data_IF_927246663701
#
_entry.id   IF_927246663701
#
_cell.length_a   1.000
_cell.length_b   1.000
_cell.length_c   1.000
_cell.angle_alpha   90.00
_cell.angle_beta   90.00
_cell.angle_gamma   90.00
#
_symmetry.space_group_name_H-M   'P 1'
#
loop_
_entity.id
_entity.type
_entity.pdbx_description
1 polymer ?
#
# COMPACT_ATOMS: atom_id res chain seq x y z
N UNK A 1 -30.86 16.41 -1.52
CA UNK A 1 -32.01 17.35 -0.54
C UNK A 1 -33.53 16.93 -0.20
N UNK A 2 -33.56 16.89 0.94
CA UNK A 2 -34.98 16.53 1.12
C UNK A 2 -35.86 18.14 0.29
N UNK A 3 -36.69 17.52 -0.54
CA UNK A 3 -37.36 18.91 -1.41
C UNK A 3 -38.38 19.64 -0.96
N UNK A 4 -38.94 18.82 0.31
CA UNK A 4 -40.10 19.06 0.56
C UNK A 4 -40.01 19.47 2.32
N UNK A 5 -39.47 20.43 1.95
CA UNK A 5 -39.01 22.07 3.21
C UNK A 5 -39.23 23.00 3.12
N UNK A 6 -40.11 23.64 4.31
CA UNK A 6 -41.13 24.79 4.22
C UNK A 6 -40.54 25.76 3.70
N UNK A 7 -41.60 26.79 2.80
CA UNK A 7 -41.45 28.00 2.50
C UNK A 7 -40.30 28.68 2.91
N UNK A 8 -39.84 28.85 3.93
CA UNK A 8 -38.99 29.17 4.73
C UNK A 8 -37.58 28.80 4.36
N UNK A 9 -36.98 27.79 3.96
CA UNK A 9 -36.04 26.94 4.02
C UNK A 9 -35.74 26.88 2.29
N UNK A 10 -36.76 27.43 1.52
CA UNK A 10 -36.99 27.73 0.40
C UNK A 10 -36.39 29.13 -0.35
N UNK A 11 -36.77 30.07 0.74
CA UNK A 11 -36.15 31.97 0.25
C UNK A 11 -34.58 31.53 0.61
N UNK A 12 -34.34 30.55 1.79
CA UNK A 12 -32.65 30.72 2.25
C UNK A 12 -32.05 30.17 1.34
N UNK A 13 -32.37 29.60 0.16
CA UNK A 13 -31.54 29.15 -1.12
C UNK A 13 -31.71 29.31 -2.48
N UNK A 14 -32.55 30.62 -2.24
CA UNK A 14 -32.60 31.73 -3.67
C UNK A 14 -31.21 32.00 -4.22
N UNK A 15 -30.21 31.81 -3.29
CA UNK A 15 -29.47 32.67 -3.74
C UNK A 15 -28.12 31.33 -2.92
N UNK A 16 -27.69 30.28 -4.79
CA UNK A 16 -26.78 29.16 -3.49
C UNK A 16 -25.69 29.94 -3.21
N UNK A 17 -24.93 30.53 -3.27
CA UNK A 17 -23.74 30.79 -2.79
C UNK A 17 -23.65 31.60 -1.28
N UNK A 18 -24.94 31.78 -0.78
CA UNK A 18 -25.31 32.77 0.39
C UNK A 18 -26.23 31.90 1.07
N UNK A 19 -26.68 30.88 0.76
CA UNK A 19 -27.57 29.88 0.82
C UNK A 19 -26.34 29.00 2.29
N UNK A 20 -27.63 28.34 3.66
CA UNK A 20 -27.17 28.44 5.05
C UNK A 20 -25.96 26.79 4.37
N UNK A 21 -26.18 26.49 3.43
CA UNK A 21 -24.83 25.03 2.84
C UNK A 21 -23.80 25.71 2.49
N UNK A 22 -23.71 26.54 1.92
CA UNK A 22 -22.65 27.26 1.08
C UNK A 22 -22.23 28.06 2.33
N UNK A 23 -22.65 29.01 3.23
CA UNK A 23 -21.90 29.30 4.73
C UNK A 23 -21.66 28.40 5.52
N UNK A 24 -22.25 27.27 5.78
CA UNK A 24 -21.58 26.26 6.31
C UNK A 24 -20.19 25.81 5.54
N UNK A 25 -20.70 25.18 4.38
CA UNK A 25 -19.00 24.75 4.13
C UNK A 25 -18.15 26.05 3.47
N UNK A 26 -17.92 27.27 4.05
CA UNK A 26 -17.67 28.16 3.78
C UNK A 26 -16.42 28.27 5.07
N UNK A 27 -16.85 28.17 6.37
CA UNK A 27 -16.65 28.13 7.59
C UNK A 27 -16.30 26.93 7.96
N UNK A 28 -16.35 25.34 7.45
CA UNK A 28 -15.92 24.23 7.45
C UNK A 28 -14.12 23.73 7.06
N UNK A 29 -13.86 22.94 7.39
CA UNK A 29 -12.55 22.24 7.05
C UNK A 29 -12.81 21.07 5.87
N UNK A 30 -13.80 20.58 6.21
CA UNK A 30 -13.88 18.74 5.28
C UNK A 30 -15.27 19.06 4.50
N UNK A 31 -15.79 18.91 3.60
CA UNK A 31 -16.81 18.15 3.16
C UNK A 31 -16.74 16.39 2.91
N UNK A 32 -18.02 16.44 3.05
CA UNK A 32 -18.05 14.25 3.13
C UNK A 32 -19.14 14.40 1.91
N UNK A 33 -18.92 13.84 0.63
CA UNK A 33 -19.36 13.41 -0.17
C UNK A 33 -20.14 11.92 -0.13
N UNK A 34 -21.57 11.43 -0.22
CA UNK A 34 -22.29 10.44 0.84
C UNK A 34 -22.67 9.59 -1.36
N UNK A 35 -22.26 8.71 -1.08
CA UNK A 35 -22.73 8.35 -2.52
C UNK A 35 -24.04 7.20 -2.20
N UNK A 36 -24.76 7.62 -2.77
CA UNK A 36 -26.25 6.22 -2.75
C UNK A 36 -26.15 5.81 -3.97
N UNK A 37 -27.12 4.26 -3.68
CA UNK A 37 -27.17 3.14 -4.92
C UNK A 37 -28.44 4.10 -5.82
N UNK A 38 -28.97 4.76 -5.23
CA UNK A 38 -30.53 5.55 -6.20
C UNK A 38 -30.02 6.37 -7.01
N UNK A 39 -28.63 7.62 -6.86
CA UNK A 39 -28.86 8.58 -7.73
C UNK A 39 -26.93 8.85 -7.51
N UNK A 40 -26.76 9.20 -9.11
CA UNK A 40 -25.17 9.68 -9.07
C UNK A 40 -25.26 11.63 -8.60
N UNK A 41 -24.28 11.74 -8.24
CA UNK A 41 -23.92 13.56 -8.66
C UNK A 41 -24.27 13.66 -10.12
N UNK A 42 -23.79 13.53 -10.65
CA UNK A 42 -24.24 13.57 -12.38
C UNK A 42 -25.88 13.83 -12.42
N UNK A 43 -26.29 13.56 -11.77
CA UNK A 43 -28.25 13.47 -11.60
C UNK A 43 -28.50 14.45 -10.91
N UNK A 44 -27.58 15.23 -9.57
CA UNK A 44 -27.90 16.03 -8.98
C UNK A 44 -26.80 17.37 -9.01
N UNK A 45 -27.18 18.46 -9.63
CA UNK A 45 -26.76 19.74 -9.80
C UNK A 45 -26.44 19.98 -8.57
N UNK A 46 -27.31 20.25 -7.43
CA UNK A 46 -26.74 21.06 -6.17
C UNK A 46 -25.55 20.24 -5.39
N UNK A 47 -25.21 18.76 -5.62
CA UNK A 47 -24.78 18.16 -5.32
C UNK A 47 -22.89 18.41 -5.75
N UNK A 48 -23.43 18.48 -7.47
CA UNK A 48 -21.99 18.81 -8.36
C UNK A 48 -21.43 20.36 -7.70
N UNK A 49 -22.86 21.33 -8.05
CA UNK A 49 -22.21 22.80 -7.42
C UNK A 49 -21.59 22.58 -6.15
N UNK A 50 -22.04 22.32 -4.75
CA UNK A 50 -21.43 22.30 -3.37
C UNK A 50 -19.96 21.26 -3.57
N UNK A 51 -19.74 20.55 -4.28
CA UNK A 51 -18.12 19.87 -4.60
C UNK A 51 -17.28 21.16 -5.48
N UNK A 52 -18.07 21.71 -6.09
CA UNK A 52 -17.32 22.75 -7.16
C UNK A 52 -17.33 24.10 -5.82
N UNK A 53 -18.24 24.30 -4.88
CA UNK A 53 -17.75 25.66 -3.82
C UNK A 53 -16.60 24.64 -2.87
N UNK A 54 -17.01 23.85 -2.55
CA UNK A 54 -15.92 22.73 -1.63
C UNK A 54 -14.10 23.11 -2.22
N UNK A 55 -14.09 22.55 -3.90
CA UNK A 55 -12.89 23.25 -4.74
C UNK A 55 -12.30 25.01 -4.25
N UNK A 56 -13.73 25.30 -4.78
CA UNK A 56 -13.26 26.82 -4.54
C UNK A 56 -12.89 27.49 -3.22
N UNK A 57 -13.43 27.25 -2.33
CA UNK A 57 -12.86 27.35 -0.64
C UNK A 57 -11.92 26.36 -0.25
N UNK A 58 -11.08 25.96 -1.02
CA UNK A 58 -10.31 25.16 -1.20
C UNK A 58 -10.32 24.17 -0.20
N UNK A 59 -11.35 23.50 0.71
CA UNK A 59 -11.80 22.47 1.23
C UNK A 59 -11.68 20.98 0.85
N UNK A 60 -11.32 20.35 1.90
CA UNK A 60 -11.10 18.97 1.21
C UNK A 60 -12.38 18.29 1.25
N UNK A 61 -12.65 17.81 0.69
CA UNK A 61 -13.91 16.63 -0.09
C UNK A 61 -13.45 15.20 0.07
N UNK A 62 -14.17 14.36 0.77
CA UNK A 62 -13.66 12.97 1.26
C UNK A 62 -15.26 12.08 0.84
N UNK A 63 -15.03 11.24 0.00
CA UNK A 63 -15.86 10.19 -0.25
C UNK A 63 -16.63 9.58 0.89
N UNK A 64 -17.79 9.19 1.63
CA UNK A 64 -17.94 8.33 2.51
C UNK A 64 -18.00 7.12 2.16
N UNK A 65 -17.22 5.90 2.96
CA UNK A 65 -17.90 4.74 2.00
C UNK A 65 -17.97 3.46 3.73
N UNK A 66 -19.10 2.75 3.54
CA UNK A 66 -19.30 1.88 3.82
C UNK A 66 -18.30 0.94 4.58
N UNK A 67 -18.63 0.69 5.37
CA UNK A 67 -17.91 -0.37 6.82
C UNK A 67 -17.46 -1.64 5.64
N UNK A 68 -16.41 -2.15 5.24
CA UNK A 68 -15.54 -2.84 4.64
C UNK A 68 -15.96 -4.44 5.64
N UNK A 69 -17.31 -5.43 5.28
CA UNK A 69 -17.25 -6.55 5.82
C UNK A 69 -15.94 -7.48 5.71
N UNK A 70 -14.48 -7.02 6.12
CA UNK A 70 -13.51 -8.10 6.04
C UNK A 70 -13.14 -9.04 7.09
N UNK A 71 -14.68 -9.06 7.50
CA UNK A 71 -14.03 -10.24 8.74
C UNK A 71 -14.55 -11.41 7.95
N UNK A 72 -15.33 -11.94 7.25
CA UNK A 72 -15.71 -13.01 6.57
C UNK A 72 -14.25 -13.43 5.31
N UNK A 73 -13.75 -12.67 4.99
CA UNK A 73 -12.51 -12.69 4.21
C UNK A 73 -11.89 -12.66 5.12
N UNK A 74 -10.65 -12.37 6.11
CA UNK A 74 -10.05 -12.70 7.03
C UNK A 74 -10.62 -14.04 7.69
N UNK A 75 -11.14 -14.15 7.46
CA UNK A 75 -11.18 -15.63 8.87
C UNK A 75 -11.02 -16.59 7.85
N UNK A 76 -11.25 -16.27 6.36
CA UNK A 76 -11.20 -17.66 5.12
C UNK A 76 -9.31 -17.60 5.53
N UNK A 77 -8.59 -16.29 5.26
CA UNK A 77 -7.39 -15.78 5.36
C UNK A 77 -6.51 -17.12 5.95
N UNK A 78 -6.83 -16.59 7.50
CA UNK A 78 -6.93 -17.27 9.03
C UNK A 78 -7.24 -18.62 8.86
N UNK A 79 -8.21 -19.40 8.20
CA UNK A 79 -8.32 -20.48 8.05
C UNK A 79 -7.08 -21.30 7.15
N UNK A 80 -6.78 -20.80 6.20
CA UNK A 80 -5.79 -21.21 5.05
C UNK A 80 -4.39 -21.21 6.11
N UNK A 81 -4.18 -20.46 6.63
CA UNK A 81 -2.76 -19.47 7.65
C UNK A 81 -2.81 -20.97 8.71
N UNK A 82 -4.25 -22.02 8.62
CA UNK A 82 -3.74 -22.57 9.98
C UNK A 82 -3.85 -23.94 9.50
N UNK A 83 -4.54 -23.95 7.99
CA UNK A 83 -4.12 -25.01 7.27
C UNK A 83 -2.48 -25.11 6.65
N UNK A 84 -1.81 -24.33 6.02
CA UNK A 84 -0.47 -24.58 6.01
C UNK A 84 0.44 -24.66 7.09
N UNK A 85 0.08 -23.99 8.26
CA UNK A 85 0.46 -24.51 9.79
C UNK A 85 0.26 -26.01 10.18
N UNK A 86 -0.40 -26.44 10.27
CA UNK A 86 -1.09 -27.83 10.58
C UNK A 86 -0.11 -29.14 9.62
N UNK A 87 -0.15 -28.49 8.17
CA UNK A 87 0.46 -29.28 7.26
C UNK A 87 2.79 -29.08 7.79
N UNK A 88 3.05 -28.23 7.72
CA UNK A 88 4.31 -27.37 8.09
C UNK A 88 4.91 -28.34 9.38
N UNK A 89 3.95 -28.21 10.26
CA UNK A 89 4.44 -28.92 11.87
C UNK A 89 4.57 -30.03 11.34
N UNK A 90 2.94 -30.97 10.69
CA UNK A 90 3.09 -32.90 10.48
C UNK A 90 4.20 -33.18 9.64
N UNK A 91 4.90 -31.77 8.92
CA UNK A 91 6.43 -32.56 7.91
C UNK A 91 6.91 -32.03 8.59
N UNK A 92 7.56 -31.86 9.59
CA UNK A 92 8.29 -31.47 10.52
C UNK A 92 8.51 -32.67 11.58
N UNK A 93 7.18 -33.83 11.51
CA UNK A 93 7.36 -34.72 12.67
C UNK A 93 7.57 -35.89 11.50
N UNK A 94 7.29 -36.01 10.45
CA UNK A 94 7.41 -36.89 9.63
C UNK A 94 9.10 -37.08 9.15
N UNK A 95 9.54 -36.43 9.20
CA UNK A 95 10.93 -36.34 8.85
C UNK A 95 11.94 -36.55 10.14
N UNK A 96 11.88 -36.43 11.22
CA UNK A 96 11.92 -36.57 12.55
C UNK A 96 12.38 -38.21 13.10
N UNK A 97 11.22 -39.09 12.49
CA UNK A 97 11.23 -40.62 13.21
C UNK A 97 12.54 -41.31 12.53
N UNK A 98 13.14 -41.13 11.31
CA UNK A 98 14.01 -41.46 10.81
C UNK A 98 15.11 -41.72 11.22
N UNK A 99 15.85 -40.50 12.21
CA UNK A 99 17.08 -40.53 12.66
C UNK A 99 17.12 -40.11 14.46
N UNK A 100 16.78 -40.75 15.00
CA UNK A 100 16.95 -40.46 16.43
C UNK A 100 16.96 -41.58 17.06
N UNK A 101 18.21 -42.35 18.30
CA UNK A 101 18.68 -42.65 19.37
C UNK A 101 18.29 -41.70 20.38
N UNK A 102 18.31 -41.38 21.65
CA UNK A 102 17.94 -40.14 22.14
C UNK A 102 19.23 -39.91 23.02
N UNK A 103 20.76 -40.09 22.71
CA UNK A 103 21.45 -39.51 23.56
C UNK A 103 22.25 -38.62 23.07
N UNK A 104 21.80 -38.06 22.04
CA UNK A 104 22.42 -37.17 21.55
C UNK A 104 22.65 -35.76 21.01
N UNK A 105 21.79 -35.53 21.90
CA UNK A 105 20.91 -33.76 21.89
C UNK A 105 22.30 -32.34 21.23
N UNK A 106 23.02 -32.28 21.46
CA UNK A 106 24.35 -31.82 20.89
C UNK A 106 24.69 -32.27 19.34
N UNK A 107 25.33 -33.42 19.13
CA UNK A 107 24.89 -33.76 17.99
C UNK A 107 24.08 -33.99 16.87
N UNK A 108 22.48 -34.07 17.60
CA UNK A 108 21.71 -33.95 17.14
C UNK A 108 21.61 -32.29 16.10
N UNK A 109 22.06 -30.85 16.47
CA UNK A 109 21.91 -29.84 16.26
C UNK A 109 23.41 -29.76 14.99
N UNK A 110 24.33 -30.67 15.49
CA UNK A 110 25.34 -31.04 14.41
C UNK A 110 24.77 -31.68 13.29
N UNK A 111 24.06 -32.87 13.45
CA UNK A 111 23.31 -33.44 12.23
C UNK A 111 21.97 -32.63 11.62
N UNK A 112 21.06 -31.40 12.73
CA UNK A 112 19.97 -30.98 11.85
C UNK A 112 20.90 -30.42 10.94
N UNK A 113 22.48 -29.28 11.07
CA UNK A 113 22.76 -28.63 10.17
C UNK A 113 23.43 -29.24 9.18
N UNK A 114 24.24 -30.63 9.35
CA UNK A 114 24.68 -31.57 8.65
C UNK A 114 23.32 -31.92 7.69
N UNK A 115 22.19 -32.59 8.37
CA UNK A 115 21.18 -32.57 7.77
C UNK A 115 20.28 -31.25 6.51
N UNK A 116 20.99 -30.07 6.92
CA UNK A 116 20.19 -28.98 5.94
C UNK A 116 21.53 -28.87 5.08
N UNK A 117 22.75 -28.95 5.57
CA UNK A 117 24.12 -29.14 4.39
C UNK A 117 23.92 -30.48 3.51
N UNK A 118 23.57 -31.64 3.77
CA UNK A 118 23.55 -32.77 3.39
C UNK A 118 22.12 -32.94 2.61
N UNK A 119 21.33 -32.27 2.62
CA UNK A 119 20.04 -31.81 2.14
C UNK A 119 20.66 -30.91 0.80
N UNK A 120 21.41 -29.82 1.15
CA UNK A 120 22.33 -29.36 0.48
C UNK A 120 22.95 -29.90 -0.80
N UNK A 121 23.72 -30.85 -0.46
CA UNK A 121 24.39 -31.45 -1.05
C UNK A 121 24.01 -32.50 -1.75
N UNK A 122 22.84 -33.34 -1.01
CA UNK A 122 22.35 -34.17 -2.23
C UNK A 122 20.92 -33.61 -2.98
N UNK A 123 21.06 -32.38 -3.07
CA UNK A 123 19.87 -31.78 -3.80
C UNK A 123 18.47 -31.76 -3.48
N UNK A 124 18.44 -31.83 -2.33
CA UNK A 124 16.93 -31.99 -1.80
C UNK A 124 16.57 -30.85 -1.39
N UNK A 125 16.07 -29.77 -1.67
CA UNK A 125 15.94 -28.42 -1.50
C UNK A 125 14.50 -27.57 -0.89
N UNK A 126 14.03 -28.55 0.35
CA UNK A 126 12.94 -28.19 1.36
C UNK A 126 12.54 -26.91 1.79
N UNK A 127 12.83 -26.60 2.81
CA UNK A 127 12.45 -25.40 3.31
C UNK A 127 12.59 -23.92 2.20
N UNK A 128 13.94 -23.82 1.39
CA UNK A 128 14.18 -23.40 0.53
C UNK A 128 13.31 -23.02 -0.64
N UNK A 129 12.84 -23.85 -1.33
CA UNK A 129 11.85 -23.88 -2.32
C UNK A 129 10.43 -22.85 -1.62
N UNK A 130 10.03 -23.45 -0.73
CA UNK A 130 9.39 -22.22 0.11
C UNK A 130 9.19 -21.30 0.69
N UNK A 131 10.17 -20.97 1.16
CA UNK A 131 11.02 -19.31 0.88
C UNK A 131 10.65 -18.37 -0.16
N UNK A 132 11.33 -19.57 -1.44
CA UNK A 132 11.38 -18.55 -2.92
C UNK A 132 10.01 -19.05 -3.30
N UNK A 133 9.33 -19.64 -3.33
CA UNK A 133 7.93 -19.52 -3.11
C UNK A 133 7.30 -18.77 -2.47
N UNK A 134 7.01 -18.13 -1.13
CA UNK A 134 6.63 -16.99 -0.84
C UNK A 134 7.16 -16.15 -1.38
N UNK A 135 8.24 -15.45 -1.48
CA UNK A 135 9.10 -14.32 -1.90
C UNK A 135 8.65 -14.21 -3.13
N UNK A 136 8.39 -15.24 -3.95
CA UNK A 136 7.69 -15.63 -5.63
C UNK A 136 6.28 -14.46 -5.65
N UNK A 137 5.51 -15.74 -4.61
CA UNK A 137 4.23 -15.00 -4.56
C UNK A 137 3.96 -13.25 -4.27
N UNK A 138 5.44 -13.19 -3.27
CA UNK A 138 4.99 -11.46 -2.90
C UNK A 138 5.61 -10.54 -4.37
N UNK A 139 6.47 -10.84 -4.84
CA UNK A 139 6.48 -10.30 -6.00
C UNK A 139 5.61 -10.60 -6.87
N UNK A 140 5.36 -11.70 -7.33
CA UNK A 140 3.71 -12.27 -8.49
C UNK A 140 2.82 -10.79 -7.69
N UNK A 141 2.30 -10.70 -6.44
CA UNK A 141 1.39 -10.02 -5.95
C UNK A 141 1.73 -8.31 -6.23
N UNK A 142 2.75 -8.37 -6.78
CA UNK A 142 3.26 -6.90 -6.69
C UNK A 142 2.59 -6.48 -8.33
N UNK A 143 3.66 -7.81 -9.18
CA UNK A 143 3.25 -7.80 -10.19
C UNK A 143 1.92 -7.69 -11.12
N UNK A 144 1.07 -8.44 -10.55
CA UNK A 144 0.38 -8.92 -10.69
C UNK A 144 -1.09 -8.04 -10.28
N UNK A 145 -0.60 -6.80 -9.89
CA UNK A 145 -1.81 -5.96 -9.14
C UNK A 145 -3.00 -5.47 -9.66
N UNK A 146 -3.11 -5.53 -10.82
CA UNK A 146 -4.14 -5.17 -12.18
C UNK A 146 -5.19 -6.06 -12.01
N UNK A 147 -4.85 -7.52 -11.51
CA UNK A 147 -5.88 -8.62 -12.01
C UNK A 147 -6.26 -8.67 -10.46
N UNK A 148 -7.59 -8.78 -10.11
CA UNK A 148 -8.07 -9.31 -8.79
C UNK A 148 -8.32 -10.47 -8.69
N UNK A 149 -8.31 -11.48 -9.49
CA UNK A 149 -8.42 -12.14 -9.38
C UNK A 149 -7.36 -13.48 -8.75
N UNK A 150 -6.11 -13.26 -10.11
CA UNK A 150 -4.61 -13.39 -9.59
C UNK A 150 -3.80 -12.90 -8.35
N UNK A 151 -4.38 -11.82 -7.78
CA UNK A 151 -4.06 -11.43 -6.39
C UNK A 151 -4.92 -12.08 -5.43
N UNK A 152 -5.78 -12.54 -5.85
CA UNK A 152 -6.46 -13.59 -4.59
C UNK A 152 -5.80 -14.87 -4.45
N UNK A 153 -5.73 -15.35 -5.93
CA UNK A 153 -4.98 -16.74 -5.82
C UNK A 153 -3.76 -16.64 -5.51
N UNK A 154 -2.77 -15.49 -5.72
CA UNK A 154 -1.59 -15.76 -4.92
C UNK A 154 -1.31 -14.93 -3.54
N UNK A 155 -2.21 -14.32 -2.73
CA UNK A 155 -2.71 -14.50 -1.09
C UNK A 155 -2.63 -15.63 -0.97
N UNK A 156 -3.75 -16.17 -1.48
CA UNK A 156 -4.08 -17.52 -1.30
C UNK A 156 -2.65 -18.23 -0.80
N UNK A 157 -2.21 -18.93 -2.21
CA UNK A 157 -0.92 -19.79 -1.97
C UNK A 157 0.18 -18.99 -1.07
N UNK A 158 0.22 -17.59 -1.07
CA UNK A 158 1.11 -16.95 0.06
C UNK A 158 0.89 -17.51 1.32
N UNK A 159 -0.57 -17.58 1.85
CA UNK A 159 -1.32 -17.62 2.82
C UNK A 159 -0.51 -19.09 3.29
N UNK A 160 -0.46 -19.78 2.26
CA UNK A 160 -0.43 -21.20 2.77
C UNK A 160 0.69 -21.38 2.82
N UNK A 161 1.79 -20.67 1.96
CA UNK A 161 3.03 -21.18 2.09
C UNK A 161 3.72 -20.81 3.12
N UNK A 162 3.46 -19.17 3.96
CA UNK A 162 4.07 -18.36 4.98
C UNK A 162 3.25 -19.51 6.21
N UNK A 163 2.33 -20.10 6.24
CA UNK A 163 1.82 -20.55 7.48
C UNK A 163 2.32 -21.99 7.37
N UNK A 164 2.45 -22.82 6.25
CA UNK A 164 3.68 -23.92 6.53
C UNK A 164 4.57 -23.61 7.01
N UNK A 165 5.84 -22.68 6.48
CA UNK A 165 6.69 -21.89 7.42
C UNK A 165 6.53 -21.89 8.74
N UNK A 166 5.37 -21.19 9.11
CA UNK A 166 5.36 -21.14 10.69
C UNK A 166 4.84 -22.06 11.10
N UNK A 167 4.26 -23.32 10.81
CA UNK A 167 4.09 -24.66 11.69
C UNK A 167 5.09 -25.40 11.36
N UNK A 168 6.64 -25.47 10.46
CA UNK A 168 7.89 -25.83 10.63
C UNK A 168 8.50 -24.77 11.83
N UNK A 169 8.91 -24.40 11.54
CA UNK A 169 9.54 -23.51 12.69
C UNK A 169 9.02 -23.62 14.03
N UNK A 170 7.30 -23.63 14.54
CA UNK A 170 6.85 -23.80 15.58
C UNK A 170 7.62 -25.14 16.26
N UNK A 171 7.76 -26.24 15.84
CA UNK A 171 8.38 -27.42 16.03
C UNK A 171 9.46 -27.03 16.67
N UNK A 172 10.50 -26.73 15.86
CA UNK A 172 11.84 -26.10 15.72
C UNK A 172 12.03 -25.56 16.87
N UNK A 173 11.29 -24.48 16.91
CA UNK A 173 11.21 -23.56 18.39
C UNK A 173 10.78 -24.32 19.85
N UNK A 174 9.77 -25.28 19.58
CA UNK A 174 9.27 -26.05 20.80
C UNK A 174 10.46 -26.87 21.32
N UNK A 175 11.66 -27.34 20.47
CA UNK A 175 13.08 -27.87 20.64
C UNK A 175 13.66 -26.88 21.03
N UNK A 176 13.74 -25.67 20.50
CA UNK A 176 14.77 -24.75 20.87
C UNK A 176 14.48 -23.76 22.27
N UNK A 177 13.34 -24.24 22.32
CA UNK A 177 13.16 -22.53 24.03
C UNK A 177 14.02 -23.44 25.04
N UNK A 178 14.08 -24.57 25.17
CA UNK A 178 14.41 -25.32 26.37
C UNK A 178 16.52 -24.88 25.39
N UNK A 179 16.63 -24.64 25.35
CA UNK A 179 18.13 -23.53 25.17
C UNK A 179 18.31 -21.79 25.06
N UNK A 180 19.38 -21.72 25.83
CA UNK A 180 19.56 -20.48 26.15
C UNK A 180 19.51 -19.51 25.11
N UNK A 181 18.64 -18.27 25.86
CA UNK A 181 18.39 -17.18 24.98
C UNK A 181 19.87 -16.20 23.63
N UNK A 182 20.68 -16.76 24.37
CA UNK A 182 22.16 -16.65 23.56
C UNK A 182 22.51 -16.94 22.12
N UNK A 183 22.08 -18.31 22.20
CA UNK A 183 21.76 -19.02 21.06
C UNK A 183 20.72 -18.65 19.72
N UNK A 184 19.66 -17.55 20.22
CA UNK A 184 18.91 -17.43 19.31
C UNK A 184 19.36 -15.72 19.09
N UNK A 185 20.11 -15.29 20.03
CA UNK A 185 20.53 -13.77 19.75
C UNK A 185 21.80 -14.09 18.36
N UNK A 186 22.30 -15.49 18.25
CA UNK A 186 23.53 -15.49 16.98
C UNK A 186 23.27 -15.80 16.28
N UNK A 187 21.96 -16.17 15.93
CA UNK A 187 21.38 -16.40 14.52
C UNK A 187 21.50 -15.23 13.77
N UNK A 188 22.74 -14.85 12.88
CA UNK A 188 22.82 -13.36 11.75
C UNK A 188 21.94 -13.54 10.82
N UNK A 189 20.83 -14.49 10.73
CA UNK A 189 20.27 -14.48 9.54
C UNK A 189 19.07 -13.58 9.40
N UNK A 190 18.22 -13.49 10.62
CA UNK A 190 17.22 -12.18 11.13
C UNK A 190 15.87 -12.29 10.63
N UNK A 191 15.93 -13.66 9.72
CA UNK A 191 14.74 -14.19 9.08
C UNK A 191 13.91 -14.20 9.29
N UNK A 192 13.62 -15.14 10.88
CA UNK A 192 12.53 -14.59 11.77
C UNK A 192 11.54 -13.45 11.85
N UNK A 193 11.75 -12.57 12.35
CA UNK A 193 11.23 -11.21 11.58
C UNK A 193 10.72 -10.69 11.00
N UNK A 194 10.81 -11.42 9.42
CA UNK A 194 10.28 -11.39 8.41
C UNK A 194 8.99 -12.39 7.92
N UNK A 195 8.76 -13.43 9.36
CA UNK A 195 7.51 -14.07 9.20
C UNK A 195 6.46 -13.45 9.26
N UNK A 196 6.66 -12.96 10.39
CA UNK A 196 5.41 -11.96 10.97
C UNK A 196 4.95 -10.82 10.00
N UNK A 197 5.87 -10.21 9.42
CA UNK A 197 5.83 -9.53 8.63
C UNK A 197 5.04 -9.50 7.09
N UNK A 198 5.43 -10.84 6.88
CA UNK A 198 4.85 -11.49 5.55
C UNK A 198 3.76 -12.47 5.99
N UNK A 199 3.22 -12.54 7.26
CA UNK A 199 1.53 -12.53 7.31
C UNK A 199 1.31 -11.85 7.30
N UNK A 200 1.51 -10.49 7.87
CA UNK A 200 0.86 -8.81 7.64
C UNK A 200 0.66 -8.62 6.47
N UNK A 201 1.68 -8.35 5.50
CA UNK A 201 1.85 -8.61 4.19
C UNK A 201 0.70 -9.20 3.71
N UNK A 202 0.17 -10.34 3.65
CA UNK A 202 -0.87 -11.27 3.08
C UNK A 202 -2.26 -10.72 3.47
N UNK A 203 -2.28 -10.65 4.93
CA UNK A 203 -3.67 -10.14 5.65
C UNK A 203 -3.89 -8.49 4.80
N UNK A 204 -2.88 -7.90 5.00
CA UNK A 204 -3.28 -6.49 4.40
C UNK A 204 -3.25 -6.42 3.15
N UNK A 205 -2.82 -7.26 2.17
CA UNK A 205 -3.18 -7.00 0.47
C UNK A 205 -4.21 -7.97 0.27
N UNK A 206 -5.01 -8.97 1.20
CA UNK A 206 -6.38 -8.95 0.74
C UNK A 206 -7.01 -8.31 1.26
N UNK A 207 -6.82 -7.14 2.49
CA UNK A 207 -7.71 -5.56 2.57
C UNK A 207 -7.80 -4.86 1.58
N UNK A 208 -6.51 -5.14 0.78
CA UNK A 208 -6.43 -3.71 -0.31
C UNK A 208 -7.13 -4.46 -1.38
N UNK A 209 -7.21 -5.66 -1.29
CA UNK A 209 -8.07 -6.20 -2.54
C UNK A 209 -9.53 -6.06 -2.64
N UNK A 210 -9.81 -6.29 -1.28
CA UNK A 210 -11.71 -6.13 -1.02
C UNK A 210 -11.87 -4.94 -1.10
N UNK A 211 -10.42 -3.36 -0.88
CA UNK A 211 -11.42 -2.48 -0.69
C UNK A 211 -11.30 -1.66 -2.79
N UNK A 212 -10.54 -2.43 -3.09
CA UNK A 212 -10.26 -2.42 -4.55
C UNK A 212 -11.55 -3.01 -5.23
N UNK A 213 -11.78 -3.69 -4.93
CA UNK A 213 -13.21 -4.43 -5.57
C UNK A 213 -14.67 -3.42 -5.07
N UNK A 214 -14.53 -3.37 -4.07
CA UNK A 214 -15.92 -2.38 -3.31
C UNK A 214 -15.55 -0.88 -4.26
N UNK A 215 -14.97 -0.02 -4.17
CA UNK A 215 -14.07 1.39 -4.77
C UNK A 215 -14.39 0.66 -6.37
N UNK A 216 -14.08 -0.63 -7.19
CA UNK A 216 -14.92 -0.34 -8.81
C UNK A 216 -16.79 -0.71 -8.74
N UNK A 217 -17.17 -1.49 -7.35
CA UNK A 217 -18.54 -1.27 -7.85
C UNK A 217 -19.00 -0.13 -7.10
N UNK A 218 -18.38 1.17 -6.16
CA UNK A 218 -18.92 1.81 -6.08
C UNK A 218 -18.66 2.89 -7.20
N UNK A 219 -17.56 2.83 -7.93
CA UNK A 219 -17.42 3.64 -9.07
C UNK A 219 -18.34 3.61 -10.83
N UNK A 220 -18.78 1.95 -10.51
CA UNK A 220 -19.49 2.04 -11.28
C UNK A 220 -21.06 1.89 -10.79
N UNK A 221 -21.62 2.21 -10.22
CA UNK A 221 -22.70 2.70 -9.43
C UNK A 221 -22.65 4.57 -9.67
N UNK A 222 -21.42 4.96 -9.74
CA UNK A 222 -21.46 6.56 -9.89
C UNK A 222 -21.05 6.66 -11.00
N UNK A 223 -20.51 5.50 -12.08
CA UNK A 223 -20.33 5.83 -13.35
C UNK A 223 -22.12 6.12 -14.11
N UNK A 224 -22.56 7.19 -14.54
CA UNK A 224 -23.76 7.60 -15.54
C UNK A 224 -23.28 7.01 -17.02
N UNK A 225 -24.36 7.05 -17.50
CA UNK A 225 -23.84 6.32 -19.31
C UNK A 225 -23.31 6.94 -19.49
N UNK A 226 -21.98 6.68 -20.61
CA UNK A 226 -20.58 7.51 -21.07
C UNK A 226 -21.38 8.74 -21.96
N UNK A 227 -20.51 9.96 -21.30
CA UNK A 227 -20.74 11.17 -21.58
C UNK A 227 -21.95 11.89 -20.56
N UNK A 228 -22.43 11.62 -19.54
CA UNK A 228 -22.50 12.27 -18.77
C UNK A 228 -22.15 13.32 -18.20
N UNK A 229 -22.57 14.76 -18.04
CA UNK A 229 -21.95 15.76 -17.67
C UNK A 229 -22.24 16.23 -16.46
N UNK A 230 -22.12 17.19 -15.47
CA UNK A 230 -22.48 17.90 -14.53
C UNK A 230 -23.57 18.96 -14.81
N UNK A 231 -23.34 19.40 -15.97
CA UNK A 231 -24.60 20.66 -16.89
C UNK A 231 -25.59 19.47 -17.57
N UNK A 232 -25.73 18.31 -17.33
CA UNK A 232 -26.74 17.54 -17.74
C UNK A 232 -27.93 17.41 -16.23
N UNK A 233 -27.07 17.87 -15.08
CA UNK A 233 -27.99 17.48 -13.61
C UNK A 233 -29.14 18.41 -13.68
N UNK A 234 -30.23 17.32 -13.07
CA UNK A 234 -31.64 18.58 -12.70
C UNK A 234 -31.56 18.88 -11.42
N UNK A 235 -32.55 19.86 -10.76
CA UNK A 235 -32.61 20.02 -9.52
C UNK A 235 -34.85 19.48 -9.81
N UNK A 236 -35.10 18.87 -8.58
CA UNK A 236 -36.37 18.75 -8.60
C UNK A 236 -37.43 19.75 -8.64
N UNK A 237 -37.26 21.41 -7.66
CA UNK A 237 -37.15 22.34 -8.82
C UNK A 237 -36.86 22.99 -10.08
N UNK A 238 -37.09 23.16 -11.09
CA UNK A 238 -36.97 23.60 -12.33
C UNK A 238 -36.36 25.05 -12.18
N UNK A 239 -36.54 26.00 -11.36
CA UNK A 239 -36.19 27.22 -10.42
C UNK A 239 -35.04 27.42 -10.00
N UNK A 240 -34.54 26.57 -9.67
CA UNK A 240 -33.28 25.97 -8.96
C UNK A 240 -32.17 25.55 -9.96
N UNK A 241 -32.87 24.98 -10.90
CA UNK A 241 -31.49 24.43 -12.18
C UNK A 241 -31.67 25.68 -12.35
N UNK A 242 -32.23 26.78 -13.01
CA UNK A 242 -31.71 27.82 -13.85
C UNK A 242 -31.31 28.90 -13.05
N UNK A 243 -31.34 28.83 -11.70
CA UNK A 243 -30.99 29.58 -10.55
C UNK A 243 -29.17 29.31 -10.48
N UNK A 244 -29.09 28.52 -10.39
CA UNK A 244 -27.46 27.15 -10.22
C UNK A 244 -26.20 27.47 -11.31
N UNK A 245 -27.31 27.14 -12.65
CA UNK A 245 -26.87 27.31 -14.21
C UNK A 245 -26.31 28.70 -14.53
N UNK A 246 -27.43 29.67 -14.01
CA UNK A 246 -26.77 30.94 -13.97
C UNK A 246 -25.66 31.29 -12.98
N UNK A 247 -25.86 30.95 -12.16
CA UNK A 247 -24.83 31.33 -11.24
C UNK A 247 -22.99 30.56 -11.46
N UNK A 248 -23.31 29.29 -12.13
CA UNK A 248 -22.57 28.78 -12.18
C UNK A 248 -21.37 29.27 -13.83
N UNK A 249 -22.33 29.87 -14.88
CA UNK A 249 -22.06 30.55 -16.07
C UNK A 249 -21.65 30.09 -16.47
N UNK A 250 -20.02 30.66 -17.10
CA UNK A 250 -18.65 30.00 -18.03
C UNK A 250 -18.02 28.81 -16.88
N UNK A 251 -18.10 28.68 -15.83
CA UNK A 251 -17.18 27.98 -15.17
C UNK A 251 -17.69 26.13 -15.00
N UNK A 252 -18.32 25.86 -15.92
CA UNK A 252 -18.35 24.47 -15.92
C UNK A 252 -17.55 23.58 -16.06
N UNK A 253 -16.41 24.21 -16.86
CA UNK A 253 -15.60 23.24 -16.94
C UNK A 253 -14.89 22.77 -15.46
N UNK A 254 -14.70 23.91 -14.60
CA UNK A 254 -13.99 23.88 -13.12
C UNK A 254 -15.18 22.99 -12.33
N UNK A 255 -16.45 22.94 -12.25
CA UNK A 255 -17.43 22.11 -11.97
C UNK A 255 -17.04 20.82 -12.25
N UNK A 256 -16.93 20.32 -13.60
CA UNK A 256 -16.79 19.10 -13.83
C UNK A 256 -15.06 18.47 -13.65
N UNK A 257 -14.31 19.54 -13.41
CA UNK A 257 -12.71 19.01 -13.22
C UNK A 257 -13.22 18.61 -11.66
N UNK A 258 -14.04 19.77 -10.48
CA UNK A 258 -13.78 19.26 -9.10
C UNK A 258 -14.32 17.77 -9.41
N UNK A 259 -15.39 17.65 -9.59
CA UNK A 259 -16.11 16.04 -9.73
C UNK A 259 -15.33 15.00 -10.14
N UNK A 260 -14.45 15.51 -11.12
CA UNK A 260 -13.73 14.52 -11.87
C UNK A 260 -12.56 14.26 -11.18
N UNK A 261 -12.16 14.83 -10.18
CA UNK A 261 -11.08 14.73 -9.37
C UNK A 261 -11.73 13.92 -8.07
N UNK A 262 -12.68 13.94 -7.49
CA UNK A 262 -13.68 13.34 -6.64
C UNK A 262 -13.77 11.74 -6.72
N UNK A 263 -13.95 11.97 -7.96
CA UNK A 263 -14.87 10.11 -8.63
C UNK A 263 -13.18 9.50 -8.55
N UNK A 264 -12.08 10.20 -9.22
CA UNK A 264 -11.13 9.17 -9.86
C UNK A 264 -10.20 8.61 -9.18
N UNK A 265 -10.13 9.83 -7.73
CA UNK A 265 -9.00 9.26 -6.07
C UNK A 265 -10.02 9.18 -5.56
N UNK A 266 -11.45 9.26 -5.27
CA UNK A 266 -12.22 9.37 -3.67
C UNK A 266 -11.95 10.08 -2.87
N UNK A 267 -11.61 11.42 -3.21
CA UNK A 267 -11.41 12.46 -2.13
C UNK A 267 -11.11 13.77 -3.20
N UNK A 268 -11.15 15.00 -2.91
CA UNK A 268 -10.48 16.10 -3.89
C UNK A 268 -9.75 17.33 -2.31
N UNK A 269 -8.22 16.95 -2.57
CA UNK A 269 -7.41 17.89 -1.83
C UNK A 269 -6.70 18.99 -2.65
N UNK A 270 -6.12 20.20 -2.16
CA UNK A 270 -5.75 21.01 -3.12
C UNK A 270 -4.47 20.31 -3.43
N UNK A 271 -3.90 19.40 -3.38
CA UNK A 271 -2.48 18.83 -4.51
C UNK A 271 -3.19 17.80 -5.56
N UNK A 272 -4.33 17.03 -4.93
CA UNK A 272 -4.70 16.39 -5.72
C UNK A 272 -5.56 17.28 -7.10
N UNK A 273 -6.35 18.32 -6.88
CA UNK A 273 -6.76 19.18 -7.65
C UNK A 273 -5.07 19.84 -8.83
N UNK A 274 -4.18 20.27 -8.25
CA UNK A 274 -3.37 20.96 -8.71
C UNK A 274 -2.15 19.77 -9.73
N UNK A 275 -2.40 18.43 -9.19
CA UNK A 275 -2.06 17.27 -10.12
C UNK A 275 -2.66 17.12 -11.56
N UNK A 276 -4.01 17.09 -10.99
CA UNK A 276 -5.29 17.26 -12.52
C UNK A 276 -4.89 18.05 -13.03
N UNK A 277 -4.84 19.61 -12.90
CA UNK A 277 -5.05 20.61 -13.43
C UNK A 277 -3.56 20.50 -14.50
N UNK A 278 -2.61 19.89 -14.31
CA UNK A 278 -1.42 19.48 -15.31
C UNK A 278 -1.46 18.29 -16.12
N UNK A 279 -3.26 17.81 -15.93
CA UNK A 279 -3.16 17.08 -16.74
C UNK A 279 -3.15 15.08 -16.33
N UNK A 280 -2.16 15.13 -15.23
CA UNK A 280 -2.12 13.70 -14.87
C UNK A 280 -3.10 13.31 -14.33
N UNK A 281 -3.11 12.13 -14.45
CA UNK A 281 -4.24 10.99 -13.84
C UNK A 281 -4.29 11.06 -12.48
N UNK A 282 -5.65 11.36 -11.67
CA UNK A 282 -5.34 11.25 -10.10
C UNK A 282 -5.66 9.47 -9.63
N UNK A 283 -6.29 9.22 -10.70
CA UNK A 283 -7.16 7.64 -10.19
C UNK A 283 -6.24 6.84 -9.02
N UNK A 284 -6.76 6.77 -7.92
CA UNK A 284 -6.20 5.83 -6.97
C UNK A 284 -5.34 6.14 -6.66
N UNK A 285 -5.05 7.73 -6.76
CA UNK A 285 -3.73 7.99 -5.62
C UNK A 285 -4.02 8.50 -4.43
N UNK A 286 -5.19 8.34 -3.94
CA UNK A 286 -5.49 8.84 -2.67
C UNK A 286 -5.69 7.56 -1.61
N UNK A 287 -5.38 6.47 -2.48
CA UNK A 287 -5.50 5.07 -1.86
C UNK A 287 -4.11 4.14 -1.15
N UNK A 288 -4.42 4.50 0.12
CA UNK A 288 -3.63 3.93 0.73
C UNK A 288 -3.45 2.03 0.75
N UNK A 289 -2.36 1.96 0.49
CA UNK A 289 -2.31 0.55 0.20
C UNK A 289 -1.30 -0.28 1.36
N UNK A 290 -1.71 -0.38 2.25
CA UNK A 290 -0.79 -1.08 3.83
C UNK A 290 -0.35 -2.08 3.16
N UNK A 291 -0.56 -3.07 2.39
CA UNK A 291 -0.29 -4.36 1.44
C UNK A 291 1.68 -3.58 1.41
N UNK A 292 1.60 -2.56 0.12
CA UNK A 292 2.55 -2.29 0.05
C UNK A 292 3.32 -1.47 1.23
N UNK A 293 2.84 -0.72 1.87
CA UNK A 293 3.56 -0.09 3.03
C UNK A 293 4.37 -1.14 3.94
N UNK A 294 3.64 -2.22 3.83
CA UNK A 294 4.15 -3.46 4.90
C UNK A 294 5.48 -4.01 4.32
N UNK A 295 5.16 -4.46 2.60
CA UNK A 295 6.55 -5.01 1.75
C UNK A 295 7.52 -4.12 2.14
N UNK A 296 7.50 -2.82 1.86
CA UNK A 296 8.41 -1.46 1.92
C UNK A 296 9.15 -2.19 3.27
N UNK A 297 8.52 -1.89 4.32
CA UNK A 297 8.71 -2.15 5.59
C UNK A 297 9.81 -3.60 5.62
N UNK A 298 9.00 -4.20 5.27
CA UNK A 298 9.58 -5.99 4.80
C UNK A 298 11.09 -6.01 4.26
N UNK A 299 11.10 -5.55 3.02
CA UNK A 299 12.12 -5.35 2.03
C UNK A 299 13.10 -4.37 2.87
N UNK A 300 13.21 -3.23 3.38
CA UNK A 300 13.91 -2.23 4.40
C UNK A 300 14.18 -3.42 5.50
N UNK A 301 13.70 -3.99 6.33
CA UNK A 301 14.08 -4.69 7.40
C UNK A 301 14.95 -5.69 7.21
N UNK A 302 14.78 -6.63 6.49
CA UNK A 302 15.72 -7.70 5.67
C UNK A 302 16.74 -7.44 4.91
N UNK A 303 16.83 -6.24 4.45
CA UNK A 303 18.37 -5.23 4.06
C UNK A 303 18.95 -5.03 5.48
N UNK A 304 18.18 -4.51 5.95
CA UNK A 304 18.90 -3.87 7.53
C UNK A 304 19.85 -5.32 8.26
N UNK A 305 18.85 -6.39 8.52
CA UNK A 305 19.51 -7.33 8.60
C UNK A 305 20.58 -8.17 8.35
N UNK A 306 20.83 -8.29 6.75
CA UNK A 306 21.30 -8.53 5.76
C UNK A 306 22.74 -7.80 5.97
N UNK A 307 22.77 -6.40 5.91
CA UNK A 307 23.70 -5.70 5.76
C UNK A 307 24.36 -4.97 7.20
N UNK A 308 23.33 -4.26 8.14
CA UNK A 308 23.19 -3.10 8.98
C UNK A 308 24.02 -4.04 10.25
N UNK A 309 24.19 -5.39 9.98
CA UNK A 309 25.22 -6.05 11.40
C UNK A 309 26.81 -6.24 11.21
N UNK A 310 27.35 -5.48 9.94
CA UNK A 310 29.02 -4.82 9.65
C UNK A 310 29.13 -3.84 10.16
N UNK A 311 28.48 -2.51 10.18
CA UNK A 311 28.61 -1.42 10.67
C UNK A 311 27.34 -0.51 11.59
N UNK A 312 27.82 -0.49 12.79
CA UNK A 312 27.23 0.18 14.15
C UNK A 312 26.55 1.06 13.54
N UNK A 313 27.04 2.18 12.48
CA UNK A 313 27.20 3.31 12.46
C UNK A 313 25.75 3.97 11.52
N UNK A 314 26.30 2.59 10.28
CA UNK A 314 25.19 2.44 9.19
C UNK A 314 23.79 1.66 9.92
N UNK A 315 23.77 1.38 10.81
CA UNK A 315 22.82 0.97 11.32
C UNK A 315 21.93 1.33 12.24
N UNK A 316 22.52 2.72 12.88
CA UNK A 316 21.86 3.54 13.49
C UNK A 316 21.26 4.49 12.64
N UNK A 317 21.84 4.90 11.32
CA UNK A 317 21.56 6.02 10.58
C UNK A 317 20.08 5.74 9.52
N UNK A 318 20.47 3.95 9.44
CA UNK A 318 19.48 3.72 8.86
C UNK A 318 18.20 3.61 9.75
N UNK A 319 17.77 3.42 11.56
CA UNK A 319 17.15 2.96 12.22
C UNK A 319 16.46 4.59 12.21
N UNK A 320 17.19 5.57 12.03
CA UNK A 320 17.24 6.99 12.56
C UNK A 320 16.00 7.50 11.18
N UNK A 321 16.34 6.85 9.77
CA UNK A 321 15.88 7.28 9.00
C UNK A 321 14.67 6.83 8.47
N UNK A 322 14.28 5.55 8.84
CA UNK A 322 12.81 4.77 9.33
C UNK A 322 12.28 5.15 10.51
N UNK A 323 12.66 5.70 11.46
CA UNK A 323 11.84 6.63 12.78
C UNK A 323 11.10 7.46 12.44
N UNK A 324 12.40 8.32 11.26
CA UNK A 324 11.84 10.05 11.14
C UNK A 324 10.82 9.20 10.00
N UNK A 325 10.91 8.48 8.75
CA UNK A 325 9.82 8.60 7.97
C UNK A 325 8.46 7.48 8.87
N UNK A 326 8.77 6.71 9.52
CA UNK A 326 7.35 6.47 9.86
C UNK A 326 6.77 7.38 11.05
N UNK A 327 7.45 8.34 11.54
CA UNK A 327 6.86 9.78 12.22
C UNK A 327 6.03 10.26 11.07
N UNK A 328 7.09 10.90 10.09
CA UNK A 328 6.16 12.13 8.54
C UNK A 328 4.90 11.09 8.26
N UNK A 329 5.52 9.74 8.36
CA UNK A 329 3.59 9.02 7.10
C UNK A 329 2.59 9.08 8.41
N UNK A 330 2.80 8.78 9.77
CA UNK A 330 2.06 9.16 10.99
C UNK A 330 1.20 10.28 10.22
N UNK A 331 1.92 11.76 10.90
CA UNK A 331 1.68 12.86 10.26
C UNK A 331 0.90 13.48 9.52
N UNK A 332 1.28 12.89 8.37
CA UNK A 332 0.96 13.09 7.28
C UNK A 332 -0.92 13.53 6.67
N UNK A 333 -1.35 14.03 5.93
CA UNK A 333 -2.26 13.88 5.47
C UNK A 333 -2.63 12.37 4.84
N UNK A 334 -3.91 12.08 4.80
CA UNK A 334 -4.84 10.92 3.86
C UNK A 334 -3.57 10.84 2.62
N UNK A 335 -3.54 11.55 1.52
CA UNK A 335 -3.19 11.77 0.32
C UNK A 335 -1.91 11.35 0.06
N UNK A 336 -1.00 12.27 0.89
CA UNK A 336 0.48 12.29 1.34
C UNK A 336 0.78 10.53 1.52
N UNK A 337 -0.09 10.35 2.83
CA UNK A 337 0.23 8.88 3.14
C UNK A 337 -0.01 7.70 2.33
N UNK A 338 -0.82 8.38 1.09
CA UNK A 338 -0.65 7.50 0.00
C UNK A 338 0.14 7.40 -0.76
N UNK A 339 0.44 8.30 -1.25
CA UNK A 339 2.14 9.18 -1.92
C UNK A 339 3.16 8.46 -1.30
N UNK A 340 3.36 8.81 -0.18
CA UNK A 340 4.12 8.75 0.31
C UNK A 340 4.85 7.04 0.91
N UNK A 341 3.67 6.34 0.86
CA UNK A 341 3.80 4.80 0.75
C UNK A 341 3.89 4.65 -0.11
N UNK A 342 3.18 4.91 -1.57
CA UNK A 342 3.55 4.02 -2.56
C UNK A 342 4.87 4.84 -3.23
N UNK A 343 5.76 5.59 -2.78
CA UNK A 343 7.25 6.32 -3.42
C UNK A 343 8.09 5.32 -2.16
N UNK A 344 8.01 5.45 -1.71
CA UNK A 344 8.51 4.30 -0.09
C UNK A 344 9.30 3.60 -0.78
N UNK A 345 7.92 2.18 -1.14
CA UNK A 345 7.69 1.15 -1.47
C UNK A 345 9.08 1.12 -3.63
N UNK A 346 8.20 1.52 -4.26
CA UNK A 346 9.04 1.88 -5.44
C UNK A 346 10.39 2.30 -5.27
N UNK A 347 10.81 3.22 -4.41
CA UNK A 347 12.38 3.83 -4.14
C UNK A 347 12.86 2.08 -3.51
N UNK A 348 12.25 2.06 -2.35
CA UNK A 348 13.13 0.54 -1.72
C UNK A 348 13.29 -0.94 -2.66
N UNK A 349 12.26 -0.88 -3.08
CA UNK A 349 12.08 -2.13 -4.48
C UNK A 349 13.39 -1.84 -5.60
N UNK A 350 13.57 -0.91 -6.17
CA UNK A 350 14.69 -0.24 -7.06
C UNK A 350 15.53 -0.22 -6.48
N UNK A 351 15.82 0.21 -5.35
CA UNK A 351 17.30 0.40 -4.43
C UNK A 351 17.60 -1.38 -4.37
N UNK A 352 17.22 -2.00 -3.99
CA UNK A 352 17.53 -3.81 -3.43
C UNK A 352 17.57 -4.33 -5.05
N UNK A 353 16.59 -4.18 -5.99
CA UNK A 353 16.74 -4.46 -7.29
C UNK A 353 18.38 -3.83 -7.79
N UNK A 354 18.75 -2.76 -7.49
CA UNK A 354 20.17 -2.08 -7.72
C UNK A 354 21.44 -2.99 -7.44
N UNK A 355 20.77 -2.68 -6.12
CA UNK A 355 21.69 -3.41 -5.00
C UNK A 355 22.53 -4.78 -5.07
N UNK A 356 21.50 -5.29 -5.88
CA UNK A 356 21.20 -6.86 -5.92
C UNK A 356 22.15 -7.09 -7.52
N UNK A 357 21.86 -6.22 -8.14
CA UNK A 357 22.76 -5.83 -9.62
C UNK A 357 23.91 -5.65 -9.38
N UNK A 358 24.70 -5.03 -8.21
CA UNK A 358 25.72 -4.92 -8.63
C UNK A 358 26.38 -5.44 -7.67
N UNK A 359 26.08 -5.88 -6.79
CA UNK A 359 26.35 -7.16 -6.21
C UNK A 359 26.53 -8.62 -7.07
N UNK A 360 25.97 -8.62 -8.01
CA UNK A 360 26.00 -9.14 -8.99
C UNK A 360 27.34 -9.69 -9.77
N UNK A 361 27.02 -8.39 -10.69
CA UNK A 361 28.17 -7.84 -11.46
C UNK A 361 29.70 -7.71 -10.66
N UNK A 362 29.81 -7.20 -9.23
CA UNK A 362 31.10 -7.80 -8.60
C UNK A 362 31.37 -9.11 -8.32
N UNK A 363 30.43 -9.51 -8.07
CA UNK A 363 30.26 -11.45 -8.00
C UNK A 363 31.02 -11.92 -9.01
N UNK A 364 30.92 -11.71 -10.18
CA UNK A 364 31.48 -11.57 -11.45
C UNK A 364 32.79 -11.51 -11.80
N UNK A 365 33.36 -10.15 -10.79
CA UNK A 365 34.85 -9.40 -11.06
C UNK A 365 35.67 -10.18 -9.80
N UNK A 366 36.01 -11.08 -10.06
CA UNK A 366 36.75 -11.84 -9.39
C UNK A 366 37.79 -11.18 -8.23
N UNK A 367 38.15 -9.79 -8.93
CA UNK A 367 39.54 -8.78 -8.56
C UNK A 367 39.19 -7.68 -7.59
N UNK A 368 38.05 -7.89 -7.21
CA UNK A 368 37.64 -6.35 -6.36
C UNK A 368 37.76 -7.60 -4.96
N UNK A 369 38.54 -6.64 -4.04
CA UNK A 369 38.57 -6.89 -2.44
C UNK A 369 37.40 -6.82 -1.86
N UNK A 370 36.91 -7.84 -1.38
CA UNK A 370 35.90 -7.65 -0.26
C UNK A 370 35.16 -7.20 0.56
N UNK A 371 36.58 -6.18 1.46
CA UNK A 371 35.72 -4.94 1.95
C UNK A 371 35.94 -3.69 1.57
N UNK A 372 36.27 -3.51 0.01
CA UNK A 372 36.00 -2.51 -1.02
C UNK A 372 34.32 -2.17 -1.49
N UNK A 373 33.91 -3.78 -1.71
CA UNK A 373 32.58 -4.46 -1.87
C UNK A 373 31.54 -4.11 -1.17
N UNK A 374 31.87 -4.42 0.12
CA UNK A 374 31.21 -3.82 1.46
C UNK A 374 30.77 -2.17 1.43
N UNK A 375 31.72 -1.75 1.49
CA UNK A 375 32.03 -0.28 1.87
C UNK A 375 31.13 0.22 0.62
N UNK A 376 31.25 0.16 -0.65
CA UNK A 376 30.56 0.95 -2.12
C UNK A 376 29.06 -0.14 -1.93
N UNK A 377 28.17 -0.70 -1.51
CA UNK A 377 26.75 -1.35 -1.11
C UNK A 377 26.49 -0.47 0.48
N UNK A 378 27.01 0.13 1.24
CA UNK A 378 26.78 0.60 2.06
C UNK A 378 26.03 2.45 1.96
N UNK A 379 27.30 2.74 0.98
CA UNK A 379 26.99 3.88 -0.04
C UNK A 379 26.05 3.93 -0.55
N UNK A 380 26.05 3.01 -1.54
CA UNK A 380 24.60 3.07 -2.08
C UNK A 380 23.22 3.15 -1.73
N UNK A 381 23.64 2.63 -0.63
CA UNK A 381 22.50 2.38 0.53
C UNK A 381 22.29 3.29 1.17
N UNK A 382 23.08 4.70 1.35
CA UNK A 382 23.13 5.64 2.04
C UNK A 382 22.69 6.50 1.44
N UNK A 383 22.65 6.53 0.23
CA UNK A 383 22.85 7.65 -0.98
C UNK A 383 21.09 7.58 -0.93
N UNK A 384 20.69 6.06 -1.15
CA UNK A 384 18.85 6.16 -1.25
C UNK A 384 18.44 6.46 -0.38
N UNK A 385 18.67 6.50 1.39
CA UNK A 385 18.40 6.47 2.31
C UNK A 385 17.61 8.46 2.39
N UNK A 386 18.69 9.24 2.00
CA UNK A 386 18.81 10.55 1.93
C UNK A 386 17.89 10.58 0.65
N UNK A 387 17.92 9.97 -0.30
CA UNK A 387 16.75 10.35 -1.50
C UNK A 387 15.58 10.21 -1.23
N UNK A 388 15.22 9.11 -0.69
CA UNK A 388 13.84 8.98 0.27
C UNK A 388 13.38 9.74 1.41
N UNK A 389 14.22 9.96 2.09
CA UNK A 389 14.21 11.49 3.41
C UNK A 389 13.88 12.68 2.35
N UNK A 390 14.12 13.04 1.63
CA UNK A 390 14.68 14.13 0.38
C UNK A 390 12.97 14.12 -0.09
N UNK A 391 12.51 13.06 -1.04
CA UNK A 391 10.59 12.86 -1.19
C UNK A 391 9.79 12.77 0.41
N UNK A 392 10.38 12.12 0.91
CA UNK A 392 9.18 12.25 2.23
C UNK A 392 9.01 13.78 2.63
N UNK A 393 10.58 14.60 3.02
CA UNK A 393 10.01 16.16 3.27
C UNK A 393 9.18 17.09 1.92
N UNK A 394 9.70 16.73 0.92
CA UNK A 394 9.24 17.39 0.12
C UNK A 394 7.38 17.20 -0.51
N UNK A 395 7.52 16.10 0.18
CA UNK A 395 5.78 15.59 0.33
C UNK A 395 4.85 15.40 -1.24
N UNK A 396 3.41 15.15 -1.63
CA UNK A 396 3.48 14.94 -2.91
C UNK A 396 3.29 16.42 -3.49
N UNK A 397 3.54 17.72 -2.95
CA UNK A 397 3.64 19.07 -3.68
C UNK A 397 4.54 19.04 -3.83
N UNK A 398 5.86 19.28 -2.92
CA UNK A 398 7.62 19.27 -3.51
C UNK A 398 7.80 18.83 -4.51
N UNK A 399 7.35 16.95 -4.44
CA UNK A 399 7.69 16.04 -5.55
C UNK A 399 7.23 16.56 -7.09
N UNK A 400 6.53 17.16 -7.14
CA UNK A 400 5.69 17.31 -8.39
C UNK A 400 6.13 18.56 -9.36
N UNK A 401 6.87 19.46 -8.09
CA UNK A 401 7.65 21.04 -8.44
C UNK A 401 9.34 20.05 -8.82
N UNK A 402 9.48 19.36 -8.93
CA UNK A 402 11.03 18.65 -9.39
C UNK A 402 10.65 18.56 -10.90
N UNK A 403 12.01 19.21 -11.68
CA UNK A 403 11.88 18.59 -13.29
C UNK A 403 11.89 17.50 -13.34
N UNK A 404 12.45 16.30 -12.81
CA UNK A 404 12.45 15.46 -13.11
C UNK A 404 11.29 14.51 -12.65
N UNK A 405 10.38 14.87 -11.87
CA UNK A 405 9.15 14.37 -11.60
C UNK A 405 8.07 15.13 -12.81
N UNK A 406 8.68 15.83 -13.51
CA UNK A 406 7.22 16.27 -14.84
C UNK A 406 7.65 15.23 -16.05
N UNK A 407 9.10 15.08 -16.06
CA UNK A 407 9.60 14.41 -17.11
C UNK A 407 9.46 12.68 -16.77
N UNK A 408 9.37 11.82 -16.04
CA UNK A 408 8.91 10.54 -15.39
C UNK A 408 7.55 10.19 -15.40
N UNK A 409 6.67 11.30 -15.20
CA UNK A 409 5.66 10.97 -15.17
C UNK A 409 4.74 11.51 -16.78
N UNK A 410 5.13 12.25 -17.24
CA UNK A 410 4.84 12.63 -18.53
C UNK A 410 5.23 11.76 -19.88
N UNK A 411 6.59 10.81 -19.74
CA UNK A 411 6.86 9.31 -20.01
C UNK A 411 5.86 8.31 -19.73
N UNK A 412 5.46 8.38 -18.94
CA UNK A 412 4.15 7.45 -17.99
C UNK A 412 2.56 7.56 -18.44
N UNK A 413 2.29 9.11 -18.95
CA UNK A 413 1.41 9.33 -19.65
C UNK A 413 0.83 8.26 -20.19
N UNK A 414 -0.53 7.33 -20.22
CA UNK A 414 -1.38 6.84 -21.02
C UNK A 414 -1.70 7.38 -22.24
N UNK A 415 -1.14 7.16 -23.79
CA UNK A 415 -1.85 7.45 -24.80
C UNK A 415 -2.82 6.94 -25.27
N UNK A 416 -4.03 8.13 -24.51
CA UNK A 416 -5.44 7.92 -24.79
C UNK A 416 -5.74 7.67 -26.51
#
# INVERSE_FOLDING_TARGET
>A
MPQNLSDYISRLIQVPRTSPFALALQNSTHMLAVPTRECSIYSRLWCGYEAYLATYYNKVVITARPSLEWLPSLAVGMAIWAVGAIAGFFWSTVGAESTASSTATFETWKSVTHALQVSYALGMQPPFAFEDAAAGCVVLVVLCGRSSHCVAFLNLLGALAVGFILGFWAKIFGALAQLPLRIIAGDPTGKFFLIPLFAVFVATSEMDRLRALQRKQEATLLELPQNARVQDAQCGKPEDTLTITNEIGDRWGHVEASVKVLLDSGMSTPALREVTQHGFSVRGLADVKFSRCWLGLAVWLFHFLLYGGSDAVLGVINGMVVGVTVVLWCNAERDDKAFLGSMSVKIVITVAVCTYAISYAFHLDHKLDEDKKARFGDFVLLGIAIVCLLCHLAGLKGFMRLPVARCLFGALRPRC
#
